data_IF_493558467625
#
_entry.id   IF_493558467625
#
_cell.length_a   1.000
_cell.length_b   1.000
_cell.length_c   1.000
_cell.angle_alpha   90.00
_cell.angle_beta   90.00
_cell.angle_gamma   90.00
#
_symmetry.space_group_name_H-M   'P 1'
#
loop_
_entity.id
_entity.type
_entity.pdbx_description
1 polymer ?
#
# COMPACT_ATOMS: atom_id res chain seq x y z
N UNK A 1 55.33 -29.07 38.39
CA UNK A 1 54.64 -27.36 38.42
C UNK A 1 53.87 -27.56 37.19
N UNK A 2 52.81 -28.52 37.07
CA UNK A 2 52.25 -29.11 36.00
C UNK A 2 51.26 -29.03 35.74
N UNK A 3 50.02 -27.94 36.50
CA UNK A 3 48.36 -28.06 36.23
C UNK A 3 47.85 -26.28 36.10
N UNK A 4 49.01 -25.86 35.87
CA UNK A 4 49.00 -24.18 35.77
C UNK A 4 48.07 -23.79 34.44
N UNK A 5 49.70 -24.49 33.44
CA UNK A 5 49.85 -24.06 32.42
C UNK A 5 48.19 -24.55 31.49
N UNK A 6 47.64 -25.32 31.66
CA UNK A 6 46.60 -26.04 30.67
C UNK A 6 45.29 -25.38 31.35
N UNK A 7 45.12 -24.74 32.60
CA UNK A 7 44.13 -24.32 33.01
C UNK A 7 43.94 -22.61 32.66
N UNK A 8 45.42 -22.36 32.79
CA UNK A 8 44.96 -20.42 32.01
C UNK A 8 44.29 -20.67 30.87
N UNK A 9 45.36 -21.46 29.86
CA UNK A 9 44.83 -21.34 28.09
C UNK A 9 43.47 -22.06 28.21
N UNK A 10 42.91 -22.85 29.07
CA UNK A 10 41.63 -23.25 29.04
C UNK A 10 40.58 -22.21 29.20
N UNK A 11 40.58 -21.09 30.09
CA UNK A 11 39.98 -20.18 30.55
C UNK A 11 40.17 -19.17 29.58
N UNK A 12 41.29 -18.76 28.85
CA UNK A 12 41.78 -17.91 27.56
C UNK A 12 40.83 -18.12 25.83
N UNK A 13 40.93 -20.05 25.85
CA UNK A 13 40.29 -19.77 24.66
C UNK A 13 38.42 -19.89 25.14
N UNK A 14 37.84 -20.03 26.93
CA UNK A 14 36.64 -19.72 26.97
C UNK A 14 36.62 -18.30 26.38
N UNK A 15 37.61 -17.58 26.82
CA UNK A 15 37.20 -15.52 27.20
C UNK A 15 37.57 -15.51 25.51
N UNK A 16 38.50 -16.35 24.82
CA UNK A 16 38.29 -15.71 23.30
C UNK A 16 36.97 -16.15 22.52
N UNK A 17 36.66 -17.32 23.11
CA UNK A 17 35.55 -17.68 22.60
C UNK A 17 34.00 -16.91 23.11
N UNK A 18 33.94 -16.43 24.20
CA UNK A 18 32.89 -15.59 24.28
C UNK A 18 32.67 -13.94 23.60
N UNK A 19 34.24 -13.51 23.58
CA UNK A 19 34.21 -12.47 22.46
C UNK A 19 34.12 -12.31 21.42
N UNK A 20 34.17 -13.52 20.58
CA UNK A 20 34.21 -13.76 19.06
C UNK A 20 32.92 -14.21 19.13
N UNK A 21 32.11 -14.44 20.06
CA UNK A 21 30.36 -14.70 19.75
C UNK A 21 29.98 -13.46 20.00
N UNK A 22 30.62 -12.50 20.73
CA UNK A 22 29.58 -11.83 21.25
C UNK A 22 29.58 -10.25 19.88
N UNK A 23 30.93 -10.05 19.54
CA UNK A 23 31.02 -9.20 17.92
C UNK A 23 30.35 -9.38 17.26
N UNK A 24 30.32 -11.21 16.63
CA UNK A 24 29.52 -11.62 15.33
C UNK A 24 28.09 -11.71 15.94
N UNK A 25 27.16 -11.66 17.25
CA UNK A 25 26.16 -11.16 17.32
C UNK A 25 25.46 -9.71 17.61
N UNK A 26 26.40 -9.06 17.78
CA UNK A 26 26.72 -7.60 17.83
C UNK A 26 26.34 -7.15 16.30
N UNK A 27 26.84 -7.89 15.58
CA UNK A 27 26.75 -7.33 13.71
C UNK A 27 25.76 -7.79 13.22
N UNK A 28 25.39 -9.43 13.69
CA UNK A 28 24.35 -9.93 13.12
C UNK A 28 23.18 -9.13 13.69
N UNK A 29 22.81 -8.85 14.72
CA UNK A 29 21.87 -7.97 15.07
C UNK A 29 21.53 -6.29 14.37
N UNK A 30 22.23 -5.83 14.08
CA UNK A 30 22.72 -4.84 13.20
C UNK A 30 22.05 -4.97 11.42
N UNK A 31 22.91 -5.71 11.39
CA UNK A 31 21.91 -6.59 10.01
C UNK A 31 20.77 -7.26 9.88
N UNK A 32 19.97 -7.49 10.88
CA UNK A 32 18.91 -8.17 11.29
C UNK A 32 18.01 -6.98 11.40
N UNK A 33 18.13 -6.41 12.54
CA UNK A 33 17.24 -4.97 12.50
C UNK A 33 17.45 -3.90 11.05
N UNK A 34 18.06 -3.68 10.46
CA UNK A 34 18.27 -3.02 9.41
C UNK A 34 17.20 -4.27 7.93
N UNK A 35 17.04 -5.16 8.14
CA UNK A 35 15.89 -5.89 6.93
C UNK A 35 15.01 -5.82 7.56
N UNK A 36 15.00 -5.93 8.93
CA UNK A 36 13.55 -5.72 9.71
C UNK A 36 12.80 -4.54 9.46
N UNK A 37 13.60 -3.26 9.45
CA UNK A 37 13.44 -2.02 9.07
C UNK A 37 12.46 -1.95 7.84
N UNK A 38 13.69 -2.27 6.37
CA UNK A 38 13.11 -2.44 5.03
C UNK A 38 11.97 -2.78 4.67
N UNK A 39 12.00 -4.25 5.30
CA UNK A 39 10.67 -5.45 4.78
C UNK A 39 9.45 -4.65 5.80
N UNK A 40 9.41 -4.16 7.29
CA UNK A 40 8.42 -2.80 7.88
C UNK A 40 8.10 -2.25 6.33
N UNK A 41 9.18 -1.02 6.35
CA UNK A 41 8.65 -0.25 5.55
C UNK A 41 8.02 -0.53 3.70
N UNK A 42 8.64 -1.78 3.59
CA UNK A 42 8.20 -2.15 2.53
C UNK A 42 6.47 -2.54 2.58
N UNK A 43 6.16 -3.05 3.64
CA UNK A 43 4.83 -3.95 4.04
C UNK A 43 3.38 -2.76 4.17
N UNK A 44 4.48 -1.73 5.31
CA UNK A 44 3.58 -0.15 5.10
C UNK A 44 3.01 0.62 4.10
N UNK A 45 3.92 0.29 2.59
CA UNK A 45 3.75 0.84 1.46
C UNK A 45 2.63 -0.41 0.93
N UNK A 46 3.03 -1.27 1.05
CA UNK A 46 2.13 -2.39 -0.01
C UNK A 46 0.53 -2.23 0.76
N UNK A 47 0.28 -2.09 2.57
CA UNK A 47 -0.89 -1.75 2.69
C UNK A 47 -1.52 -0.71 2.35
N UNK A 48 -0.53 0.69 2.33
CA UNK A 48 -1.12 1.70 1.66
C UNK A 48 -1.87 1.66 0.01
N UNK A 49 -1.17 0.90 -0.69
CA UNK A 49 -0.87 0.96 -2.19
C UNK A 49 -2.35 0.12 -1.92
N UNK A 50 -2.46 -1.21 -1.85
CA UNK A 50 -3.49 -2.04 -1.56
C UNK A 50 -4.61 -1.36 -1.05
N UNK A 51 -4.84 -0.89 -0.17
CA UNK A 51 -5.93 0.44 0.75
C UNK A 51 -6.38 0.71 0.14
N UNK A 52 -5.84 1.89 -0.94
CA UNK A 52 -5.72 3.06 -2.02
C UNK A 52 -6.36 2.31 -3.22
N UNK A 53 -6.31 1.44 -3.75
CA UNK A 53 -6.52 0.54 -4.81
C UNK A 53 -8.41 0.01 -4.33
N UNK A 54 -8.06 -0.58 -3.39
CA UNK A 54 -9.64 -1.11 -3.17
C UNK A 54 -10.72 0.21 -2.74
N UNK A 55 -10.20 0.91 -2.30
CA UNK A 55 -11.58 2.51 -2.13
C UNK A 55 -12.03 3.20 -2.90
N UNK A 56 -10.73 2.92 -4.18
CA UNK A 56 -10.87 3.54 -5.83
C UNK A 56 -11.65 2.32 -6.38
N UNK A 57 -12.27 1.15 -5.96
CA UNK A 57 -12.65 0.41 -6.87
C UNK A 57 -14.17 0.54 -5.93
N UNK A 58 -14.06 0.86 -4.88
CA UNK A 58 -15.54 0.80 -4.09
C UNK A 58 -16.34 1.85 -3.90
N UNK A 59 -15.47 3.13 -4.13
CA UNK A 59 -15.82 4.41 -4.56
C UNK A 59 -16.24 4.63 -6.39
N UNK A 60 -15.70 3.86 -6.91
CA UNK A 60 -16.07 3.87 -8.27
C UNK A 60 -17.70 3.11 -7.78
N UNK A 61 -17.82 1.75 -7.61
CA UNK A 61 -18.95 0.76 -7.19
C UNK A 61 -19.90 1.76 -6.97
N UNK A 62 -19.57 2.96 -5.94
CA UNK A 62 -21.00 4.04 -5.28
C UNK A 62 -20.79 5.02 -6.31
N UNK A 63 -20.64 5.03 -6.89
CA UNK A 63 -20.58 5.97 -8.53
C UNK A 63 -22.15 5.21 -9.14
N UNK A 64 -21.15 4.31 -9.50
CA UNK A 64 -22.19 3.68 -10.28
C UNK A 64 -23.42 3.48 -9.69
N UNK A 65 -24.10 2.63 -9.00
CA UNK A 65 -24.74 2.48 -7.96
C UNK A 65 -25.80 4.06 -7.84
N UNK A 66 -25.32 4.89 -7.74
CA UNK A 66 -25.87 6.18 -7.61
C UNK A 66 -26.65 6.67 -9.13
N UNK A 67 -25.57 6.47 -9.95
CA UNK A 67 -25.90 6.81 -11.35
C UNK A 67 -27.33 5.90 -11.90
N UNK A 68 -27.43 4.51 -11.80
CA UNK A 68 -28.30 3.78 -11.53
C UNK A 68 -29.54 4.09 -11.26
N UNK A 69 -29.52 4.04 -9.68
CA UNK A 69 -30.76 4.80 -8.72
C UNK A 69 -30.69 6.15 -9.34
N UNK A 70 -30.36 7.07 -9.39
CA UNK A 70 -31.50 8.07 -10.10
C UNK A 70 -32.19 8.25 -11.19
N UNK A 71 -31.82 7.15 -11.69
CA UNK A 71 -32.19 7.19 -13.23
C UNK A 71 -33.44 5.75 -13.34
N UNK A 72 -33.41 5.11 -12.12
CA UNK A 72 -34.67 4.34 -11.82
C UNK A 72 -35.76 4.78 -11.25
N UNK A 73 -35.62 5.77 -10.76
CA UNK A 73 -36.65 6.55 -10.55
C UNK A 73 -36.33 6.25 -9.14
N UNK A 74 -35.37 5.78 -8.05
CA UNK A 74 -35.68 5.54 -6.81
C UNK A 74 -36.05 6.88 -6.02
N UNK A 75 -37.17 6.20 -4.78
CA UNK A 75 -37.48 7.26 -4.09
C UNK A 75 -36.77 8.51 -3.18
N UNK A 76 -37.12 9.57 -3.57
CA UNK A 76 -35.99 10.84 -2.66
C UNK A 76 -35.18 10.48 -1.70
N UNK A 77 -35.67 9.51 -0.54
CA UNK A 77 -34.88 8.93 0.64
C UNK A 77 -34.15 8.02 0.45
N UNK A 78 -34.14 7.16 -0.63
CA UNK A 78 -33.74 6.23 -0.90
C UNK A 78 -32.60 6.65 -1.93
N UNK A 79 -32.49 7.51 -2.34
CA UNK A 79 -31.79 8.07 -3.15
C UNK A 79 -30.64 8.85 -2.81
N UNK A 80 -30.79 9.99 -1.52
CA UNK A 80 -30.75 10.53 -0.68
C UNK A 80 -29.69 9.79 -0.22
N UNK A 81 -29.81 8.46 0.39
CA UNK A 81 -28.87 7.37 1.57
C UNK A 81 -28.01 6.80 0.43
N UNK A 82 -27.99 6.75 -1.17
CA UNK A 82 -27.07 6.17 -2.08
C UNK A 82 -25.87 6.42 -2.21
N UNK A 83 -26.57 8.26 -2.54
CA UNK A 83 -25.62 10.00 -2.58
C UNK A 83 -24.82 9.70 -1.16
N UNK A 84 -25.34 9.92 0.18
CA UNK A 84 -24.62 9.77 1.39
C UNK A 84 -23.76 8.70 1.42
N UNK A 85 -24.13 7.38 0.63
CA UNK A 85 -22.60 6.47 0.86
C UNK A 85 -21.95 6.70 -0.38
N UNK A 86 -22.14 7.18 -1.53
CA UNK A 86 -21.04 7.84 -2.18
C UNK A 86 -19.50 8.87 -1.95
N UNK A 87 -20.38 9.46 -1.43
CA UNK A 87 -19.81 10.85 -0.65
C UNK A 87 -18.85 10.26 1.00
N UNK A 88 -19.10 9.22 1.62
CA UNK A 88 -18.58 8.41 2.53
C UNK A 88 -17.54 7.53 1.78
N UNK A 89 -17.71 6.84 0.60
CA UNK A 89 -16.82 6.27 -0.02
C UNK A 89 -15.38 7.23 -0.71
N UNK A 90 -16.10 8.36 -1.22
CA UNK A 90 -15.17 9.32 -1.76
C UNK A 90 -14.31 9.48 -0.94
N UNK A 91 -14.47 9.97 0.61
CA UNK A 91 -13.51 9.97 1.78
C UNK A 91 -12.69 9.24 2.08
N UNK A 92 -13.09 7.90 1.99
CA UNK A 92 -12.11 6.88 2.18
C UNK A 92 -11.23 6.80 1.17
N UNK A 93 -11.79 7.06 -0.28
CA UNK A 93 -10.77 6.80 -1.17
C UNK A 93 -9.49 8.25 -1.14
N UNK A 94 -10.16 9.36 -0.69
CA UNK A 94 -9.37 10.82 -0.20
C UNK A 94 -8.13 10.06 0.69
N UNK A 95 -8.45 9.65 1.94
CA UNK A 95 -8.01 8.95 2.77
C UNK A 95 -6.37 8.52 2.79
N UNK A 96 -6.76 7.29 2.47
CA UNK A 96 -6.14 6.24 1.04
C UNK A 96 -5.42 6.96 0.39
N UNK A 97 -5.35 7.77 -0.64
CA UNK A 97 -4.54 8.49 -1.59
C UNK A 97 -3.53 9.15 -0.48
N UNK A 98 -3.99 9.98 1.04
CA UNK A 98 -3.05 10.93 1.21
C UNK A 98 -2.12 9.54 1.94
N UNK A 99 -2.59 8.47 2.56
CA UNK A 99 -1.21 7.34 3.07
C UNK A 99 -0.71 7.00 1.90
N UNK A 100 -1.25 6.75 0.54
CA UNK A 100 -0.15 6.60 -0.45
C UNK A 100 0.54 7.93 -0.67
N UNK A 101 0.75 9.53 -0.32
CA UNK A 101 1.32 10.01 -0.85
C UNK A 101 2.51 10.57 0.48
N UNK A 102 2.03 9.75 1.60
CA UNK A 102 3.42 9.95 2.56
C UNK A 102 3.93 8.38 2.71
N UNK A 103 3.61 7.65 1.85
CA UNK A 103 4.40 6.47 2.06
C UNK A 103 5.33 6.48 1.03
N UNK A 104 5.19 7.37 0.02
CA UNK A 104 5.83 7.41 -1.28
C UNK A 104 6.75 9.02 -1.57
N UNK A 105 8.22 8.90 -1.78
CA UNK A 105 8.72 10.11 -2.55
C UNK A 105 8.80 10.16 -4.11
N UNK A 106 7.82 8.91 -4.48
CA UNK A 106 8.19 9.54 -6.10
C UNK A 106 6.66 10.13 -6.30
N UNK A 107 7.58 11.74 -6.78
CA UNK A 107 6.41 12.67 -7.48
C UNK A 107 5.47 12.04 -8.93
N UNK A 108 6.16 11.24 -9.65
CA UNK A 108 5.20 10.65 -10.77
C UNK A 108 3.92 9.77 -10.22
N UNK A 109 4.34 8.63 -9.28
CA UNK A 109 3.19 7.90 -8.63
C UNK A 109 2.30 8.49 -7.80
N UNK A 110 2.73 10.31 -6.72
CA UNK A 110 1.99 10.59 -6.62
C UNK A 110 0.43 11.58 -6.94
N UNK A 111 1.22 11.88 -8.20
CA UNK A 111 0.22 13.04 -9.53
C UNK A 111 -0.60 11.88 -10.16
N UNK A 112 0.00 10.61 -10.57
CA UNK A 112 -1.23 9.50 -11.17
C UNK A 112 -1.73 8.64 -10.04
N UNK A 113 -1.77 9.01 -8.91
CA UNK A 113 -2.66 8.56 -8.12
C UNK A 113 -3.83 9.33 -7.66
N UNK A 114 -3.24 10.74 -7.94
CA UNK A 114 -4.29 11.92 -7.98
C UNK A 114 -5.25 11.45 -8.94
N UNK A 115 -4.51 11.80 -10.27
CA UNK A 115 -4.83 11.48 -11.15
C UNK A 115 -6.20 10.35 -11.57
N UNK A 116 -6.07 9.11 -11.08
CA UNK A 116 -7.16 8.33 -11.09
C UNK A 116 -8.29 8.33 -10.14
N UNK A 117 -7.92 9.27 -8.84
CA UNK A 117 -8.66 9.59 -7.90
C UNK A 117 -9.84 10.39 -8.82
N UNK A 118 -9.13 11.71 -9.30
CA UNK A 118 -10.42 13.16 -10.30
C UNK A 118 -11.36 11.70 -11.38
N UNK A 119 -10.47 11.03 -12.01
CA UNK A 119 -10.65 10.12 -13.28
C UNK A 119 -12.00 9.59 -12.89
N UNK A 120 -12.31 8.61 -11.46
CA UNK A 120 -12.69 7.55 -10.61
C UNK A 120 -14.21 8.24 -10.62
N UNK A 121 -13.71 10.02 -9.84
CA UNK A 121 -14.90 10.93 -9.70
C UNK A 121 -15.90 11.46 -10.48
N UNK A 122 -15.19 11.42 -12.02
CA UNK A 122 -16.19 11.75 -13.37
C UNK A 122 -17.14 10.64 -14.28
N UNK A 123 -16.64 9.63 -13.36
CA UNK A 123 -17.56 8.52 -13.96
C UNK A 123 -18.94 8.26 -13.67
N UNK A 124 -19.47 9.22 -12.57
CA UNK A 124 -20.99 9.55 -12.29
C UNK A 124 -22.01 10.37 -13.17
N UNK A 125 -20.55 11.52 -13.85
CA UNK A 125 -21.02 12.56 -14.29
C UNK A 125 -21.93 12.38 -15.76
N UNK A 126 -21.88 11.21 -15.96
CA UNK A 126 -22.09 11.51 -17.61
C UNK A 126 -24.16 11.13 -17.80
N UNK A 127 -24.55 11.74 -18.81
CA UNK A 127 -25.81 11.88 -18.85
C UNK A 127 -26.24 10.72 -19.58
N UNK A 128 -25.73 9.82 -20.37
CA UNK A 128 -25.81 8.94 -21.36
C UNK A 128 -25.27 7.89 -21.18
N UNK A 129 -25.77 6.25 -21.37
CA UNK A 129 -25.65 5.04 -20.56
C UNK A 129 -24.35 4.62 -21.62
N UNK A 130 -23.78 4.94 -22.74
CA UNK A 130 -22.95 4.63 -23.26
C UNK A 130 -21.63 5.38 -22.80
N UNK A 131 -21.86 6.75 -22.70
CA UNK A 131 -20.50 7.63 -22.12
C UNK A 131 -20.24 7.31 -20.72
N UNK A 132 -21.13 6.50 -20.32
CA UNK A 132 -21.20 5.84 -18.58
C UNK A 132 -20.00 4.46 -18.30
N UNK A 133 -20.60 3.73 -19.25
CA UNK A 133 -19.71 2.84 -20.10
C UNK A 133 -18.43 3.33 -20.30
N UNK A 134 -18.55 3.78 -20.84
CA UNK A 134 -16.87 3.89 -21.67
C UNK A 134 -15.90 4.59 -20.31
N UNK A 135 -16.86 5.32 -19.50
CA UNK A 135 -16.07 6.07 -18.36
C UNK A 135 -15.59 4.69 -17.55
N UNK A 136 -16.41 3.52 -17.21
CA UNK A 136 -16.38 2.64 -16.31
C UNK A 136 -15.69 1.63 -16.83
N UNK A 137 -15.23 1.48 -18.15
CA UNK A 137 -14.00 0.75 -18.63
C UNK A 137 -12.44 1.70 -18.69
N UNK A 138 -12.55 2.69 -18.69
CA UNK A 138 -11.28 3.70 -18.71
C UNK A 138 -11.03 3.94 -17.49
N UNK A 139 -11.48 3.76 -16.34
CA UNK A 139 -11.37 3.84 -14.78
C UNK A 139 -11.04 2.42 -14.43
N UNK A 140 -11.41 1.56 -14.94
CA UNK A 140 -11.04 0.52 -14.20
C UNK A 140 -9.52 0.11 -15.09
N UNK A 141 -9.66 0.54 -16.27
CA UNK A 141 -8.01 0.63 -16.45
C UNK A 141 -6.60 1.30 -16.04
N UNK A 142 -7.79 2.97 -15.83
CA UNK A 142 -6.53 3.52 -15.11
C UNK A 142 -6.06 2.90 -13.46
N UNK A 143 -7.00 2.30 -12.53
CA UNK A 143 -6.82 1.28 -11.39
C UNK A 143 -6.03 0.31 -11.42
N UNK A 144 -5.83 -0.27 -12.70
CA UNK A 144 -5.27 -1.31 -13.22
C UNK A 144 -3.80 -0.82 -13.49
N UNK A 145 -3.62 0.07 -14.31
CA UNK A 145 -2.42 0.88 -14.37
C UNK A 145 -1.17 1.35 -13.11
N UNK A 146 -2.62 1.78 -12.41
CA UNK A 146 -1.54 2.22 -11.06
C UNK A 146 -1.47 0.98 -10.49
N UNK A 147 -1.83 -0.36 -10.29
CA UNK A 147 -1.23 -1.49 -9.57
C UNK A 147 -0.14 -1.78 -10.12
N UNK A 148 -0.38 -1.56 -11.13
CA UNK A 148 1.31 -2.28 -12.40
C UNK A 148 1.94 -1.70 -12.25
N UNK A 149 2.04 -0.33 -11.69
CA UNK A 149 2.95 0.95 -11.54
C UNK A 149 3.57 0.95 -10.50
N UNK A 150 3.26 0.49 -9.11
CA UNK A 150 3.16 0.57 -7.81
C UNK A 150 4.30 -1.28 -7.60
N UNK A 151 3.42 -2.24 -8.44
CA UNK A 151 3.87 -3.68 -8.05
C UNK A 151 5.60 -3.60 -7.85
N UNK A 152 6.60 -2.84 -9.00
CA UNK A 152 7.73 -2.84 -8.81
C UNK A 152 8.79 -2.63 -7.50
N UNK A 153 7.62 -1.63 -6.88
CA UNK A 153 7.91 -0.68 -5.65
C UNK A 153 8.05 -1.54 -3.89
N UNK A 154 6.96 -2.88 -4.23
CA UNK A 154 7.12 -3.47 -3.13
C UNK A 154 7.32 -5.05 -3.53
N UNK A 155 7.65 -5.31 -4.76
CA UNK A 155 8.29 -6.77 -4.94
C UNK A 155 9.49 -6.85 -4.70
N UNK A 156 10.16 -7.86 -4.15
CA UNK A 156 11.56 -7.92 -3.40
C UNK A 156 12.32 -8.19 -5.25
N UNK A 157 13.45 -7.18 -5.77
CA UNK A 157 13.81 -7.44 -6.41
C UNK A 157 14.54 -9.08 -6.45
N UNK A 158 14.47 -9.68 -7.39
CA UNK A 158 15.35 -10.71 -7.72
C UNK A 158 16.44 -10.46 -8.03
N UNK A 159 17.34 -11.12 -6.69
CA UNK A 159 18.79 -11.03 -7.09
C UNK A 159 19.27 -12.45 -8.01
N UNK A 160 19.67 -11.48 -9.42
CA UNK A 160 20.13 -12.30 -10.02
C UNK A 160 21.36 -13.04 -9.99
#
# INVERSE_FOLDING_TARGET
MDGIAPSVIAVLGTLLGVGLTYVFQERGNARIAQQDREERLRQERMDAYVAYAAALVAYRRGLIDLWFSDRAGTPPEELRRVRLHSYELRTAAQEALFRVQLVTDDAVLSTRAVQVFQEVGEVGRSDQREEMDRRRESTRDAVNAFVTTVRPMVMPRSTD
#
